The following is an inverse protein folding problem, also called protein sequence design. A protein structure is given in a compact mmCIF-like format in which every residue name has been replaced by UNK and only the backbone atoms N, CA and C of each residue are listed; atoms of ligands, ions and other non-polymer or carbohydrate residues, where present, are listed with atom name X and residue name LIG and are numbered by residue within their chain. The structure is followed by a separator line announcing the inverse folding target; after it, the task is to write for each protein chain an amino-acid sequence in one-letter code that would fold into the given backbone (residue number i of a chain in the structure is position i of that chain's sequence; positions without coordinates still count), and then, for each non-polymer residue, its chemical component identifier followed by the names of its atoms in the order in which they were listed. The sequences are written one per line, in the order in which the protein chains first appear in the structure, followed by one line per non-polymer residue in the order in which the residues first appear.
data_IF_762898294857
#
_entry.id   IF_762898294857
#
_cell.length_a   1.000
_cell.length_b   1.000
_cell.length_c   1.000
_cell.angle_alpha   90.00
_cell.angle_beta   90.00
_cell.angle_gamma   90.00
#
_symmetry.space_group_name_H-M   'P 1'
#
loop_
_entity.id
_entity.type
_entity.pdbx_description
1 polymer ?
#
# COMPACT_ATOMS: atom_id res chain seq x y z
N UNK A 1 -29.86 -15.84 -37.05
CA UNK A 1 -28.84 -16.60 -35.70
C UNK A 1 -28.02 -15.35 -35.21
N UNK A 2 -27.24 -14.54 -36.58
CA UNK A 2 -26.07 -13.36 -36.17
C UNK A 2 -26.49 -12.46 -35.13
N UNK A 3 -27.68 -12.02 -35.74
CA UNK A 3 -28.45 -10.90 -35.16
C UNK A 3 -28.55 -10.92 -33.74
N UNK A 4 -29.03 -11.74 -33.40
CA UNK A 4 -29.27 -12.25 -31.92
C UNK A 4 -27.85 -12.56 -30.92
N UNK A 5 -26.92 -12.97 -31.82
CA UNK A 5 -25.07 -13.35 -31.35
C UNK A 5 -24.95 -11.87 -31.23
N UNK A 6 -25.09 -10.92 -32.10
CA UNK A 6 -24.43 -9.28 -31.73
C UNK A 6 -25.43 -8.79 -30.68
N UNK A 7 -26.40 -8.59 -30.38
CA UNK A 7 -27.30 -8.48 -29.42
C UNK A 7 -26.87 -8.80 -27.91
N UNK A 8 -26.38 -10.34 -28.10
CA UNK A 8 -25.82 -10.76 -26.38
C UNK A 8 -24.47 -10.44 -26.35
N UNK A 9 -23.98 -10.31 -27.41
CA UNK A 9 -22.40 -9.73 -27.24
C UNK A 9 -22.14 -8.42 -26.63
N UNK A 10 -23.31 -7.14 -27.12
CA UNK A 10 -23.59 -5.88 -26.86
C UNK A 10 -23.51 -6.15 -25.23
N UNK A 11 -24.91 -6.94 -25.06
CA UNK A 11 -24.91 -6.96 -23.71
C UNK A 11 -24.09 -7.60 -22.73
N UNK A 12 -23.41 -8.52 -23.11
CA UNK A 12 -22.23 -9.15 -22.41
C UNK A 12 -21.07 -7.97 -22.20
N UNK A 13 -20.88 -7.07 -23.22
CA UNK A 13 -19.80 -6.46 -22.72
C UNK A 13 -20.19 -4.56 -21.75
N UNK A 14 -21.68 -4.64 -21.94
CA UNK A 14 -22.50 -3.64 -21.01
C UNK A 14 -22.09 -3.87 -19.32
N UNK A 15 -22.46 -5.26 -19.13
CA UNK A 15 -22.46 -5.96 -17.79
C UNK A 15 -20.49 -6.00 -17.43
N UNK A 16 -19.98 -6.31 -18.47
CA UNK A 16 -18.58 -6.24 -17.68
C UNK A 16 -17.88 -4.77 -17.45
N UNK A 17 -18.61 -3.64 -18.15
CA UNK A 17 -17.93 -2.40 -17.65
C UNK A 17 -18.76 -2.08 -16.42
N UNK A 18 -19.71 -2.68 -16.25
CA UNK A 18 -20.34 -2.63 -14.25
C UNK A 18 -19.26 -3.07 -13.12
N UNK A 19 -18.49 -3.74 -13.82
CA UNK A 19 -17.43 -4.52 -12.80
C UNK A 19 -16.27 -3.01 -12.69
N UNK A 20 -15.95 -2.71 -13.22
CA UNK A 20 -15.07 -1.29 -13.12
C UNK A 20 -15.13 -0.64 -12.42
N UNK A 21 -16.48 -0.05 -12.13
CA UNK A 21 -16.58 0.70 -11.05
C UNK A 21 -16.58 0.19 -9.31
N UNK A 22 -17.11 -0.86 -9.52
CA UNK A 22 -17.14 -1.25 -8.32
C UNK A 22 -15.69 -1.39 -7.66
N UNK A 23 -14.89 -0.99 -7.47
CA UNK A 23 -13.43 -1.35 -6.96
C UNK A 23 -13.25 -0.45 -5.91
N UNK A 24 -14.20 -0.39 -5.13
CA UNK A 24 -14.16 0.38 -3.77
C UNK A 24 -14.03 -0.79 -2.77
N UNK A 25 -12.45 -0.46 -2.18
CA UNK A 25 -12.29 -1.05 -1.11
C UNK A 25 -12.42 -0.57 0.66
N UNK A 26 -12.60 -1.13 1.55
CA UNK A 26 -12.78 -0.19 2.77
C UNK A 26 -11.31 -0.01 3.67
N UNK A 27 -11.14 1.16 3.55
CA UNK A 27 -9.91 1.28 4.01
C UNK A 27 -9.93 2.06 5.26
N UNK A 28 -9.30 0.80 6.54
CA UNK A 28 -9.12 1.52 7.88
C UNK A 28 -8.26 1.94 8.68
N UNK A 29 -8.03 2.47 9.38
CA UNK A 29 -6.88 3.14 10.34
C UNK A 29 -6.95 4.24 11.27
N UNK A 30 -5.97 4.52 11.99
CA UNK A 30 -6.31 5.34 13.20
C UNK A 30 -5.31 6.45 13.00
N UNK A 31 -6.11 7.32 13.29
CA UNK A 31 -5.76 9.11 13.53
C UNK A 31 -4.78 9.11 14.64
N UNK A 32 -3.71 9.98 15.27
CA UNK A 32 -3.05 10.23 16.40
C UNK A 32 -2.04 11.38 16.01
N UNK A 33 -1.75 12.09 17.49
CA UNK A 33 -0.53 13.20 16.97
C UNK A 33 0.59 12.51 18.30
N UNK A 34 0.78 14.04 18.41
CA UNK A 34 1.85 13.08 19.72
C UNK A 34 1.54 12.72 20.87
N UNK A 35 0.35 13.51 21.70
CA UNK A 35 -0.17 13.46 22.75
C UNK A 35 -1.10 11.74 22.82
N UNK A 36 -1.78 11.49 21.42
CA UNK A 36 -2.32 10.63 21.99
C UNK A 36 -3.13 10.09 20.46
N UNK A 37 -4.25 9.45 20.19
CA UNK A 37 -5.66 9.15 19.42
C UNK A 37 -6.35 10.73 18.92
N UNK A 38 -6.64 10.82 18.02
CA UNK A 38 -7.32 12.02 17.82
C UNK A 38 -9.03 11.42 17.05
N UNK A 39 -9.81 11.91 18.01
CA UNK A 39 -11.04 11.53 17.63
C UNK A 39 -11.81 12.99 16.91
N UNK A 40 -12.87 12.60 16.18
CA UNK A 40 -13.31 13.81 15.38
C UNK A 40 -12.67 14.17 14.04
N UNK A 41 -11.51 13.54 13.70
CA UNK A 41 -11.05 14.30 12.32
C UNK A 41 -11.72 13.28 11.23
N UNK A 42 -11.77 14.66 10.38
CA UNK A 42 -12.61 14.79 9.21
C UNK A 42 -11.54 13.82 8.22
N UNK A 43 -12.13 12.72 7.46
CA UNK A 43 -11.45 12.23 6.30
C UNK A 43 -12.22 12.11 4.98
N UNK A 44 -11.62 12.62 4.48
CA UNK A 44 -12.06 13.06 2.68
C UNK A 44 -11.28 12.41 1.75
N UNK A 45 -12.06 11.55 0.81
CA UNK A 45 -11.23 11.10 -0.73
C UNK A 45 -11.79 12.38 -1.35
N UNK A 46 -10.29 12.88 -1.76
CA UNK A 46 -10.32 13.86 -2.85
C UNK A 46 -11.02 13.98 -4.13
N UNK A 47 -11.50 15.07 -4.50
CA UNK A 47 -12.48 15.47 -5.49
C UNK A 47 -13.72 14.11 -5.55
N UNK A 48 -13.69 13.41 -4.39
CA UNK A 48 -15.28 12.77 -3.69
C UNK A 48 -16.10 13.46 -2.38
N UNK A 49 -17.12 13.39 -2.72
CA UNK A 49 -18.11 13.41 -1.73
C UNK A 49 -18.36 12.81 -0.52
N UNK A 50 -17.45 11.75 -0.55
CA UNK A 50 -17.21 10.66 0.16
C UNK A 50 -16.37 10.84 1.53
N UNK A 51 -16.73 11.31 2.75
CA UNK A 51 -16.28 11.94 4.08
C UNK A 51 -16.81 11.08 4.82
N UNK A 52 -16.04 10.90 5.78
CA UNK A 52 -16.23 9.84 7.02
C UNK A 52 -15.54 10.81 8.76
N UNK A 53 -15.70 10.40 9.57
CA UNK A 53 -14.93 11.04 11.15
C UNK A 53 -14.45 9.87 11.49
N UNK A 54 -13.46 10.60 12.51
CA UNK A 54 -12.91 9.33 12.83
C UNK A 54 -13.85 9.10 14.22
N UNK A 55 -13.83 7.91 15.14
CA UNK A 55 -14.11 7.60 16.34
C UNK A 55 -14.00 8.38 17.57
N UNK A 56 -14.10 7.62 18.82
CA UNK A 56 -13.51 8.05 19.96
C UNK A 56 -12.13 7.46 20.12
N UNK A 57 -11.47 6.62 19.40
CA UNK A 57 -10.66 6.00 19.60
C UNK A 57 -9.65 6.15 18.50
N UNK A 58 -10.22 7.15 17.83
CA UNK A 58 -9.44 7.85 16.70
C UNK A 58 -9.32 6.77 15.24
N UNK A 59 -10.36 6.10 15.50
CA UNK A 59 -10.23 5.00 14.14
C UNK A 59 -10.87 5.05 13.16
N UNK A 60 -11.11 4.92 11.41
CA UNK A 60 -12.30 5.37 10.71
C UNK A 60 -11.84 4.38 10.31
N UNK A 61 -12.87 4.26 9.11
CA UNK A 61 -13.39 3.95 8.42
C UNK A 61 -14.20 4.28 6.82
N UNK A 62 -13.07 4.07 5.71
CA UNK A 62 -13.91 4.87 4.44
C UNK A 62 -13.82 4.17 2.93
N UNK A 63 -14.32 4.19 2.20
CA UNK A 63 -14.33 3.27 0.94
C UNK A 63 -13.63 4.43 -0.16
N UNK A 64 -12.78 3.54 -0.68
CA UNK A 64 -11.55 4.31 -1.78
C UNK A 64 -10.75 3.47 -2.37
N UNK A 65 -10.39 3.94 -3.63
CA UNK A 65 -9.71 3.07 -4.41
C UNK A 65 -8.18 3.08 -4.49
N UNK A 66 -7.56 2.50 -5.00
CA UNK A 66 -5.85 2.69 -5.11
C UNK A 66 -5.98 3.82 -5.92
N UNK A 67 -5.44 4.50 -5.73
CA UNK A 67 -4.71 5.73 -6.03
C UNK A 67 -5.30 6.70 -5.81
N UNK A 68 -6.39 6.58 -4.88
CA UNK A 68 -7.17 8.03 -4.59
C UNK A 68 -6.20 8.45 -3.32
N UNK A 69 -6.33 10.41 -2.97
CA UNK A 69 -5.74 10.47 -1.75
C UNK A 69 -6.69 10.88 -1.23
N UNK A 70 -6.25 10.23 0.50
CA UNK A 70 -7.36 10.55 1.66
C UNK A 70 -6.88 12.04 2.29
N UNK A 71 -7.62 13.07 2.11
CA UNK A 71 -7.52 14.31 2.95
C UNK A 71 -7.78 14.14 4.52
N UNK A 72 -7.08 14.53 5.44
CA UNK A 72 -7.29 14.44 7.15
C UNK A 72 -7.18 15.76 7.33
N UNK A 73 -8.01 15.98 7.60
CA UNK A 73 -8.13 17.78 8.70
C UNK A 73 -9.27 17.95 9.79
N UNK A 74 -8.05 18.34 10.37
CA UNK A 74 -8.60 18.57 12.26
C UNK A 74 -8.67 20.04 12.46
N UNK A 75 -9.46 20.50 12.99
CA UNK A 75 -9.23 21.87 13.75
C UNK A 75 -8.14 22.54 14.00
N UNK A 76 -7.17 23.36 13.70
CA UNK A 76 -6.07 24.09 14.24
C UNK A 76 -4.94 22.69 14.45
N UNK A 77 -5.08 22.19 13.18
CA UNK A 77 -3.83 21.32 12.75
C UNK A 77 -3.69 21.45 10.88
N UNK A 78 -2.82 20.46 10.66
CA UNK A 78 -1.85 21.09 9.32
C UNK A 78 -2.57 19.91 8.77
N UNK A 79 -3.48 19.84 7.51
CA UNK A 79 -4.20 18.96 6.31
C UNK A 79 -2.92 17.95 6.16
N UNK A 80 -3.03 16.86 6.59
CA UNK A 80 -2.00 15.48 5.77
C UNK A 80 -3.05 14.98 5.18
N UNK A 81 -2.35 14.19 3.56
CA UNK A 81 -2.70 13.76 2.46
C UNK A 81 -2.04 12.66 2.03
N UNK A 82 -2.75 11.85 1.83
CA UNK A 82 -2.08 10.15 2.04
C UNK A 82 -2.88 9.77 0.58
N UNK A 83 -2.05 9.57 -0.16
CA UNK A 83 -2.36 8.23 -1.53
C UNK A 83 -2.75 6.61 -0.98
N UNK A 84 -3.78 5.99 -1.26
CA UNK A 84 -4.01 4.88 -1.07
C UNK A 84 -3.06 4.03 -1.89
N UNK A 85 -2.51 2.82 -1.43
CA UNK A 85 -1.61 1.88 -1.94
C UNK A 85 -2.37 0.72 -2.21
N UNK A 86 -1.84 -0.06 -1.88
CA UNK A 86 -2.04 -1.90 -2.12
C UNK A 86 -2.38 -2.19 -0.31
N UNK A 87 -1.98 -1.06 0.51
CA UNK A 87 -2.68 -1.88 2.07
C UNK A 87 -3.95 -1.11 2.35
N UNK A 88 -4.98 -1.97 3.02
CA UNK A 88 -6.28 -1.23 3.42
C UNK A 88 -6.14 -0.56 5.15
N UNK A 89 -5.13 -0.81 5.40
CA UNK A 89 -4.62 -0.03 6.57
C UNK A 89 -3.98 0.70 6.42
N UNK A 90 -4.42 1.76 6.84
CA UNK A 90 -3.32 3.59 6.79
C UNK A 90 -3.94 3.95 8.20
N UNK A 91 -2.50 4.14 8.86
CA UNK A 91 -2.57 5.08 10.29
C UNK A 91 -1.76 6.20 9.79
N UNK A 92 -1.97 7.29 10.71
CA UNK A 92 -1.95 8.67 10.00
C UNK A 92 -1.56 9.45 11.35
N UNK A 93 -0.22 10.17 11.67
CA UNK A 93 0.33 11.21 12.22
C UNK A 93 -0.08 12.63 11.88
N UNK A 94 -1.25 13.39 12.81
CA UNK A 94 -1.48 14.43 12.38
C UNK A 94 -0.13 15.79 13.08
N UNK A 95 0.03 16.43 12.54
CA UNK A 95 0.79 18.01 13.16
C UNK A 95 0.05 18.60 13.52
N UNK A 96 0.10 19.83 14.81
CA UNK A 96 -0.31 20.98 14.83
C UNK A 96 0.11 21.52 13.70
N UNK A 97 -0.39 23.27 13.59
CA UNK A 97 -0.10 23.71 12.27
C UNK A 97 0.73 25.11 12.84
N UNK A 98 2.23 24.11 13.34
CA UNK A 98 3.22 25.13 13.42
C UNK A 98 3.51 25.78 11.74
N UNK A 99 4.38 26.72 11.70
CA UNK A 99 4.70 27.93 10.25
C UNK A 99 5.76 26.47 9.68
N UNK A 100 5.76 25.11 9.55
CA UNK A 100 6.70 24.85 8.47
C UNK A 100 5.85 23.72 7.18
N UNK A 101 5.73 24.62 6.43
CA UNK A 101 5.64 24.67 4.93
C UNK A 101 6.49 23.31 4.42
N UNK A 102 6.22 22.01 4.53
CA UNK A 102 6.46 20.78 3.86
C UNK A 102 5.32 19.90 4.06
N UNK A 103 5.42 19.50 2.55
CA UNK A 103 4.48 18.55 2.08
C UNK A 103 4.61 17.18 2.25
N UNK A 104 4.64 16.40 2.94
CA UNK A 104 4.90 14.79 3.34
C UNK A 104 3.48 14.28 2.91
N UNK A 105 4.41 14.00 1.38
CA UNK A 105 3.88 12.46 1.17
C UNK A 105 4.14 11.57 1.55
N UNK A 106 3.45 10.78 2.91
CA UNK A 106 3.31 9.60 3.68
C UNK A 106 3.03 8.18 2.72
N UNK A 107 4.54 8.14 1.66
CA UNK A 107 3.77 6.90 0.91
C UNK A 107 4.33 5.23 2.03
N UNK A 108 3.20 4.79 2.50
CA UNK A 108 3.55 3.92 3.74
C UNK A 108 3.65 2.43 2.30
N UNK A 109 5.18 2.07 2.67
CA UNK A 109 5.50 1.16 1.81
C UNK A 109 5.07 -0.01 3.00
N UNK A 110 3.77 -0.78 2.51
CA UNK A 110 3.51 -1.67 3.31
C UNK A 110 4.72 -3.09 3.25
N UNK A 111 5.21 -3.68 4.14
CA UNK A 111 5.87 -4.67 4.22
C UNK A 111 5.23 -5.78 2.83
N UNK A 112 5.25 -5.77 1.89
CA UNK A 112 4.94 -6.93 0.78
C UNK A 112 6.07 -8.29 1.40
N UNK A 113 5.02 -9.11 1.86
CA UNK A 113 5.34 -10.18 1.56
C UNK A 113 5.98 -10.91 0.34
N UNK A 114 6.33 -10.75 -0.16
CA UNK A 114 6.95 -11.64 -1.43
C UNK A 114 6.15 -13.30 -1.30
N UNK A 115 4.92 -12.99 -1.68
CA UNK A 115 5.05 -14.52 -2.15
C UNK A 115 3.75 -14.31 -3.37
N UNK A 116 4.14 -13.90 -4.55
CA UNK A 116 4.29 -14.57 -6.21
C UNK A 116 5.13 -14.02 -7.10
N UNK A 117 6.01 -14.48 -6.95
CA UNK A 117 6.89 -15.02 -8.16
C UNK A 117 6.77 -16.11 -8.51
N UNK A 118 5.33 -16.57 -9.21
CA UNK A 118 5.71 -17.95 -10.43
C UNK A 118 7.13 -17.56 -11.61
N UNK A 119 7.89 -18.37 -11.27
CA UNK A 119 9.31 -18.24 -12.29
C UNK A 119 10.05 -18.83 -11.33
N UNK A 120 10.47 -20.07 -10.84
CA UNK A 120 10.65 -21.22 -10.82
C UNK A 120 12.66 -20.64 -11.17
N UNK A 121 13.67 -20.10 -9.62
CA UNK A 121 14.58 -19.81 -9.75
C UNK A 121 14.84 -19.87 -8.66
N UNK A 122 15.37 -21.19 -8.62
CA UNK A 122 16.31 -21.39 -7.03
C UNK A 122 17.53 -20.74 -6.25
N UNK A 123 16.77 -20.82 -5.03
CA UNK A 123 17.95 -19.40 -4.53
C UNK A 123 18.72 -20.37 -3.59
N UNK A 124 19.93 -20.70 -3.90
CA UNK A 124 20.73 -21.12 -2.95
C UNK A 124 21.34 -20.12 -1.78
N UNK A 125 21.29 -20.60 -0.66
CA UNK A 125 21.15 -19.99 0.39
C UNK A 125 22.91 -20.23 0.55
N UNK A 126 23.44 -18.68 0.78
CA UNK A 126 25.08 -18.72 1.05
C UNK A 126 25.10 -19.24 2.10
N UNK A 127 24.57 -20.34 2.78
CA UNK A 127 25.08 -21.09 4.28
C UNK A 127 25.93 -22.12 3.30
N UNK A 128 25.79 -22.30 2.11
CA UNK A 128 26.55 -23.38 1.16
C UNK A 128 27.96 -22.47 0.92
N UNK A 129 27.98 -21.43 1.01
CA UNK A 129 29.45 -21.26 0.31
C UNK A 129 30.49 -20.66 1.55
N UNK A 130 30.08 -20.87 2.59
CA UNK A 130 30.71 -20.80 3.77
C UNK A 130 31.37 -22.16 4.00
N UNK A 131 31.15 -23.26 3.10
CA UNK A 131 32.25 -24.25 3.32
C UNK A 131 33.73 -24.37 2.16
N UNK A 132 33.47 -23.00 1.58
CA UNK A 132 35.04 -22.81 1.45
C UNK A 132 35.88 -22.47 2.76
N UNK A 133 36.33 -23.60 3.49
CA UNK A 133 37.45 -23.49 3.33
C UNK A 133 38.73 -24.20 2.69
N UNK A 134 39.79 -23.45 2.41
CA UNK A 134 40.68 -23.42 2.14
C UNK A 134 41.96 -24.27 1.44
N UNK A 135 42.04 -23.49 0.18
CA UNK A 135 43.67 -24.12 -0.22
C UNK A 135 43.87 -25.52 -0.32
N UNK A 136 43.80 -25.75 -1.54
CA UNK A 136 44.86 -26.61 -2.25
C UNK A 136 46.29 -26.03 -1.99
N UNK A 137 47.18 -26.37 -0.80
CA UNK A 137 48.77 -26.03 -0.46
C UNK A 137 49.33 -27.33 -1.02
N UNK A 138 48.41 -28.89 -1.48
CA UNK A 138 49.38 -29.84 -2.05
C UNK A 138 50.28 -29.61 -3.33
N UNK A 139 49.42 -28.79 -4.27
CA UNK A 139 49.96 -28.12 -5.26
C UNK A 139 51.25 -27.11 -5.52
N UNK A 140 51.66 -26.70 -4.42
CA UNK A 140 52.62 -25.94 -4.61
C UNK A 140 54.07 -26.34 -3.92
N UNK A 141 54.31 -27.51 -3.69
CA UNK A 141 55.65 -28.60 -2.95
C UNK A 141 56.12 -29.60 -3.72
N UNK A 142 55.48 -30.35 -4.12
CA UNK A 142 56.37 -31.57 -4.86
C UNK A 142 56.31 -31.69 -6.38
N UNK A 143 56.99 -30.50 -6.79
CA UNK A 143 57.69 -30.00 -7.97
C UNK A 143 59.28 -29.60 -7.93
N UNK A 144 59.91 -30.01 -6.43
CA UNK A 144 61.10 -30.09 -6.43
C UNK A 144 61.42 -31.17 -5.35
N UNK A 145 62.22 -32.29 -6.95
CA UNK A 145 63.05 -33.57 -6.86
C UNK A 145 62.12 -34.59 -6.34
#
# INVERSE_FOLDING_TARGET
MKEKFKSLTVLFFVLVMQFMYAQDRKISGVVSDVSGVIPNVNVLVRGSKNAVQSNIDGKYIIQAKTGDVLIFSYMGMKEVLVTITSSDVVNVKMKEDGKDLEEVIVVAYGKQKLKSIVGAVGIVSSDVIEKQQNVNVLNALQGSV
#
